data_IF_137607758788
#
_entry.id   IF_137607758788
#
_cell.length_a   1.000
_cell.length_b   1.000
_cell.length_c   1.000
_cell.angle_alpha   90.00
_cell.angle_beta   90.00
_cell.angle_gamma   90.00
#
_symmetry.space_group_name_H-M   'P 1'
#
loop_
_entity.id
_entity.type
_entity.pdbx_description
1 polymer ?
#
# COMPACT_ATOMS: atom_id res chain seq x y z
N UNK A 1 9.36 12.70 1.91
CA UNK A 1 10.00 14.29 2.66
C UNK A 1 9.33 13.79 4.16
N UNK A 2 9.28 14.90 5.37
CA UNK A 2 9.04 14.03 6.58
C UNK A 2 7.41 14.45 7.13
N UNK A 3 6.94 15.64 5.91
CA UNK A 3 5.90 15.69 6.20
C UNK A 3 4.96 14.44 5.69
N UNK A 4 5.11 13.50 4.98
CA UNK A 4 4.48 12.19 4.92
C UNK A 4 5.29 11.18 5.41
N UNK A 5 5.83 11.05 6.35
CA UNK A 5 6.14 9.76 7.32
C UNK A 5 5.09 9.58 7.94
N UNK A 6 4.40 10.35 8.52
CA UNK A 6 3.32 9.52 9.28
C UNK A 6 2.43 8.84 8.39
N UNK A 7 1.72 8.98 7.65
CA UNK A 7 0.66 8.72 6.25
C UNK A 7 1.76 7.17 5.75
N UNK A 8 2.89 7.51 5.37
CA UNK A 8 3.41 6.55 4.94
C UNK A 8 3.67 5.47 6.37
N UNK A 9 4.00 5.78 7.47
CA UNK A 9 4.05 4.30 8.38
C UNK A 9 2.65 4.05 8.98
N UNK A 10 1.59 4.91 8.86
CA UNK A 10 -0.13 4.13 9.08
C UNK A 10 0.12 3.12 7.93
N UNK A 11 0.21 3.46 6.67
CA UNK A 11 -0.13 2.83 5.66
C UNK A 11 0.78 1.52 5.92
N UNK A 12 2.39 1.37 6.13
CA UNK A 12 3.38 0.41 5.50
C UNK A 12 2.94 -0.10 7.28
N UNK A 13 2.00 -0.42 7.53
CA UNK A 13 1.91 -1.32 9.51
C UNK A 13 1.49 -2.75 9.27
N UNK A 14 1.05 -2.82 8.22
CA UNK A 14 0.81 -4.09 7.41
C UNK A 14 1.64 -5.08 6.87
N UNK A 15 2.54 -4.20 5.91
CA UNK A 15 3.72 -4.73 5.08
C UNK A 15 5.26 -4.63 5.83
N UNK A 16 5.07 -4.10 6.66
CA UNK A 16 6.77 -3.83 7.18
C UNK A 16 7.49 -4.65 7.84
N UNK A 17 6.95 -5.90 7.59
CA UNK A 17 7.37 -7.53 7.94
C UNK A 17 7.14 -8.52 6.77
N UNK A 18 7.07 -7.83 5.74
CA UNK A 18 6.75 -8.54 5.06
C UNK A 18 7.76 -8.82 4.52
N UNK A 19 8.45 -10.01 3.74
CA UNK A 19 9.45 -10.54 2.78
C UNK A 19 9.67 -10.23 1.63
N UNK A 20 10.39 -9.66 0.80
CA UNK A 20 10.01 -9.46 -0.48
C UNK A 20 11.41 -10.84 -0.86
N UNK A 21 10.66 -11.33 -2.08
CA UNK A 21 11.16 -12.88 -2.83
C UNK A 21 11.54 -12.28 -4.73
N UNK A 22 12.16 -12.16 -5.26
CA UNK A 22 12.49 -12.50 -6.70
C UNK A 22 11.40 -12.87 -7.39
N UNK A 23 11.02 -14.01 -6.87
CA UNK A 23 10.04 -15.12 -8.09
C UNK A 23 9.15 -15.57 -6.57
N UNK A 24 7.99 -16.32 -7.54
CA UNK A 24 7.27 -17.52 -6.90
C UNK A 24 7.79 -18.57 -6.13
N UNK A 25 9.04 -19.26 -7.18
CA UNK A 25 9.72 -20.42 -6.73
C UNK A 25 10.14 -20.32 -5.47
N UNK A 26 10.59 -19.43 -5.17
CA UNK A 26 11.24 -18.60 -3.72
C UNK A 26 10.06 -18.73 -2.82
N UNK A 27 9.46 -18.40 -3.02
CA UNK A 27 7.90 -18.03 -1.83
C UNK A 27 8.19 -19.42 -1.75
N UNK A 28 7.40 -20.49 -2.65
CA UNK A 28 7.34 -21.69 -2.71
C UNK A 28 7.92 -22.59 -1.29
N UNK A 29 9.41 -21.72 -1.53
CA UNK A 29 10.66 -22.81 -0.77
C UNK A 29 10.24 -22.12 0.63
N UNK A 30 10.06 -21.01 0.50
CA UNK A 30 10.13 -20.10 1.98
C UNK A 30 8.72 -20.61 2.36
N UNK A 31 7.49 -20.78 2.13
CA UNK A 31 6.23 -20.94 2.71
C UNK A 31 6.32 -22.68 3.29
N UNK A 32 7.19 -23.53 2.04
CA UNK A 32 7.48 -24.52 2.74
C UNK A 32 7.99 -24.76 4.05
N UNK A 33 9.02 -24.13 3.83
CA UNK A 33 10.02 -24.13 5.00
C UNK A 33 9.53 -23.44 6.39
N UNK A 34 8.75 -22.31 6.36
CA UNK A 34 8.05 -21.99 7.45
C UNK A 34 7.43 -22.99 8.24
N UNK A 35 6.16 -23.61 7.61
CA UNK A 35 5.28 -24.38 7.53
C UNK A 35 6.44 -26.03 8.49
N UNK A 36 6.96 -26.27 7.41
CA UNK A 36 7.53 -27.57 8.63
C UNK A 36 8.17 -27.18 9.82
N UNK A 37 9.00 -25.82 9.93
CA UNK A 37 9.41 -25.53 11.24
C UNK A 37 7.92 -25.20 12.31
N UNK A 38 6.85 -24.73 11.91
CA UNK A 38 6.26 -24.08 12.70
C UNK A 38 6.29 -22.94 12.79
N UNK A 39 6.85 -22.33 11.92
CA UNK A 39 6.73 -20.73 12.11
C UNK A 39 5.27 -19.99 12.06
N UNK A 40 5.13 -18.71 12.89
CA UNK A 40 4.21 -18.16 12.48
C UNK A 40 3.85 -17.60 11.42
N UNK A 41 2.83 -17.49 10.76
CA UNK A 41 2.52 -16.83 9.58
C UNK A 41 3.15 -15.40 9.04
N UNK A 42 3.89 -15.92 7.94
CA UNK A 42 4.87 -15.01 7.18
C UNK A 42 3.63 -14.43 6.22
N UNK A 43 3.99 -12.57 5.88
CA UNK A 43 3.70 -11.99 4.97
C UNK A 43 5.03 -12.06 3.92
N UNK A 44 4.86 -12.88 2.35
CA UNK A 44 5.56 -12.64 1.24
C UNK A 44 5.15 -11.93 0.01
N UNK A 45 5.97 -11.54 -0.13
CA UNK A 45 5.55 -10.74 -1.52
C UNK A 45 6.95 -10.45 -2.64
N UNK A 46 6.09 -12.03 -3.83
CA UNK A 46 7.08 -11.88 -4.88
C UNK A 46 7.32 -10.80 -5.89
N UNK A 47 8.36 -9.91 -6.39
CA UNK A 47 8.23 -9.21 -7.23
C UNK A 47 7.68 -9.62 -8.51
N UNK A 48 8.17 -10.40 -9.26
CA UNK A 48 7.49 -10.94 -10.28
C UNK A 48 6.08 -11.43 -10.53
N UNK A 49 4.99 -11.14 -8.95
CA UNK A 49 3.86 -11.44 -9.49
C UNK A 49 3.15 -10.36 -9.26
N UNK A 50 3.75 -8.81 -8.26
CA UNK A 50 3.53 -7.70 -8.41
C UNK A 50 2.41 -7.12 -9.46
N UNK A 51 1.28 -6.64 -9.20
CA UNK A 51 0.12 -6.56 -10.43
C UNK A 51 0.42 -5.07 -10.62
N UNK A 52 0.39 -4.56 -11.97
CA UNK A 52 0.55 -3.55 -12.67
C UNK A 52 -0.79 -2.84 -11.82
N UNK A 53 -0.78 -1.31 -11.10
CA UNK A 53 -1.70 -0.79 -10.73
C UNK A 53 -2.28 0.72 -11.07
N UNK A 54 -2.77 1.42 -11.84
CA UNK A 54 -2.52 2.78 -11.59
C UNK A 54 -4.01 3.50 -11.27
N UNK A 55 -3.74 4.16 -10.05
CA UNK A 55 -4.52 4.91 -9.73
C UNK A 55 -5.25 5.64 -10.89
N UNK A 56 -6.65 6.05 -10.80
CA UNK A 56 -7.35 6.96 -10.93
C UNK A 56 -7.41 7.95 -9.97
N UNK A 57 -6.90 9.33 -9.70
CA UNK A 57 -7.29 9.64 -8.28
C UNK A 57 -8.95 10.53 -8.84
N UNK A 58 -9.57 10.51 -6.96
CA UNK A 58 -10.09 11.48 -7.19
C UNK A 58 -10.18 12.58 -7.27
N UNK A 59 -11.15 13.54 -8.16
CA UNK A 59 -11.56 14.75 -8.05
C UNK A 59 -12.10 16.13 -7.01
N UNK A 60 -12.12 15.03 -5.95
CA UNK A 60 -12.21 15.96 -4.65
C UNK A 60 -11.58 16.40 -4.07
N UNK A 61 -12.31 17.37 -3.36
CA UNK A 61 -11.20 18.31 -2.43
C UNK A 61 -10.30 18.24 -1.39
N UNK A 62 -9.51 18.62 -1.50
CA UNK A 62 -8.43 18.03 -0.59
C UNK A 62 -7.65 16.80 -0.97
N UNK A 63 -7.92 16.46 -1.58
CA UNK A 63 -6.73 15.20 -2.84
C UNK A 63 -5.65 16.41 -3.06
N UNK A 64 -4.35 15.07 -2.57
CA UNK A 64 -3.38 15.35 -2.83
C UNK A 64 -2.71 14.90 -3.77
N UNK A 65 -2.75 13.52 -4.02
CA UNK A 65 -2.06 12.99 -4.97
C UNK A 65 -2.45 11.25 -4.73
N UNK A 66 -1.77 10.23 -5.38
CA UNK A 66 -1.26 8.99 -4.97
C UNK A 66 -0.04 8.96 -4.15
N UNK A 67 -0.20 8.45 -3.01
CA UNK A 67 0.72 8.48 -1.86
C UNK A 67 2.21 7.77 -2.00
N UNK A 68 2.35 6.88 -3.22
CA UNK A 68 2.85 6.28 -3.79
C UNK A 68 3.75 7.86 -4.68
N UNK A 69 3.37 8.96 -4.66
CA UNK A 69 4.26 9.49 -5.02
C UNK A 69 5.37 10.45 -4.69
N UNK A 70 4.52 10.14 -3.09
CA UNK A 70 5.58 11.11 -1.64
C UNK A 70 6.74 10.04 -1.42
N UNK A 71 6.51 8.95 -2.06
CA UNK A 71 7.55 7.75 -1.52
C UNK A 71 8.41 7.66 -2.49
N UNK A 72 10.13 7.96 -1.89
CA UNK A 72 11.64 7.51 -2.62
C UNK A 72 11.60 6.64 -2.65
N UNK A 73 12.25 5.46 -3.79
CA UNK A 73 12.76 4.52 -3.61
C UNK A 73 13.89 3.85 -4.48
N UNK A 74 15.01 3.34 -4.76
CA UNK A 74 15.54 2.44 -5.79
C UNK A 74 14.54 2.37 -6.96
N UNK A 75 14.71 2.65 -8.28
CA UNK A 75 14.07 2.36 -9.11
C UNK A 75 13.55 0.55 -9.84
N UNK A 76 14.59 -0.38 -8.98
CA UNK A 76 14.50 -1.82 -9.01
C UNK A 76 12.98 -1.67 -8.17
N UNK A 77 12.38 -1.33 -7.30
CA UNK A 77 11.21 -1.69 -6.09
C UNK A 77 10.34 -0.04 -6.72
N UNK A 78 10.29 0.34 -7.64
CA UNK A 78 9.20 1.01 -8.38
C UNK A 78 7.92 0.46 -8.18
N UNK A 79 7.87 -0.65 -8.75
CA UNK A 79 6.93 -1.78 -8.46
C UNK A 79 5.92 -2.04 -7.31
N UNK A 80 7.18 -1.99 -5.97
CA UNK A 80 6.79 -2.86 -4.97
C UNK A 80 6.31 -1.34 -4.52
N UNK A 81 6.78 -0.40 -4.69
CA UNK A 81 6.39 0.94 -4.72
C UNK A 81 4.83 1.26 -4.50
N UNK A 82 4.65 0.94 -5.90
CA UNK A 82 3.12 1.23 -6.20
C UNK A 82 2.22 -0.14 -6.01
N UNK A 83 2.74 -0.90 -5.70
CA UNK A 83 1.84 -2.02 -4.86
C UNK A 83 1.08 -1.60 -4.01
N UNK A 84 2.30 -1.20 -2.95
CA UNK A 84 2.15 -0.65 -1.55
C UNK A 84 0.90 0.35 -1.24
N UNK A 85 1.64 1.50 -1.85
CA UNK A 85 0.94 3.16 -1.54
C UNK A 85 0.57 3.27 -2.96
N UNK A 86 0.34 2.67 -3.92
CA UNK A 86 -0.12 3.25 -5.38
C UNK A 86 -1.56 3.07 -5.50
N UNK A 87 -2.30 2.44 -4.24
CA UNK A 87 -3.61 2.60 -4.41
C UNK A 87 -4.45 3.00 -3.13
N UNK A 88 -3.70 4.22 -2.12
CA UNK A 88 -4.30 4.83 -1.58
C UNK A 88 -4.15 6.49 -2.04
N UNK A 89 -5.09 6.95 -1.45
CA UNK A 89 -5.28 8.31 -1.72
C UNK A 89 -4.51 9.74 -0.58
N UNK A 90 -3.58 9.84 -0.78
CA UNK A 90 -3.25 11.50 0.44
C UNK A 90 -3.92 12.43 0.21
N UNK A 91 -4.44 12.53 1.65
CA UNK A 91 -5.48 13.63 1.91
C UNK A 91 -4.83 14.85 2.37
N UNK A 92 -5.55 16.34 2.87
CA UNK A 92 -5.32 16.61 3.99
C UNK A 92 -5.40 16.80 4.76
N UNK A 93 -6.86 16.54 4.87
CA UNK A 93 -7.84 16.34 6.51
C UNK A 93 -8.77 15.54 6.41
N UNK A 94 -9.27 14.95 7.95
CA UNK A 94 -9.62 13.66 7.85
C UNK A 94 -11.22 14.00 7.20
N UNK A 95 -11.99 14.97 6.89
CA UNK A 95 -13.07 15.25 6.23
C UNK A 95 -12.70 14.46 4.53
N UNK A 96 -11.49 15.42 3.94
CA UNK A 96 -11.49 14.84 2.63
C UNK A 96 -10.85 13.37 2.70
N UNK A 97 -10.32 13.06 3.60
CA UNK A 97 -10.47 11.59 3.51
C UNK A 97 -11.70 10.67 3.41
N UNK A 98 -12.35 11.04 4.70
CA UNK A 98 -13.50 9.97 4.74
C UNK A 98 -14.04 10.58 3.15
N UNK A 99 -14.28 11.44 2.72
CA UNK A 99 -15.39 11.92 1.85
C UNK A 99 -14.76 11.16 0.73
N UNK A 100 -13.27 10.64 0.01
CA UNK A 100 -12.58 10.09 -0.36
C UNK A 100 -13.06 8.34 -0.32
N UNK A 101 -12.98 8.01 1.07
CA UNK A 101 -13.53 6.79 1.01
C UNK A 101 -14.98 6.39 1.20
N UNK A 102 -15.97 7.51 1.20
CA UNK A 102 -17.31 6.92 0.78
C UNK A 102 -17.41 6.67 -0.84
N UNK A 103 -16.48 7.29 -1.47
CA UNK A 103 -16.50 7.30 -2.98
C UNK A 103 -15.60 6.16 -3.27
N UNK A 104 -15.20 5.06 -2.67
CA UNK A 104 -14.59 3.73 -2.74
C UNK A 104 -13.06 3.42 -2.73
N UNK A 105 -12.18 4.36 -2.60
CA UNK A 105 -11.05 5.00 -2.56
C UNK A 105 -10.83 4.60 -0.75
N UNK A 106 -9.78 3.62 -0.55
CA UNK A 106 -8.43 4.13 0.46
C UNK A 106 -8.02 5.26 0.62
N UNK A 107 -8.13 6.25 1.59
CA UNK A 107 -7.30 7.16 1.90
C UNK A 107 -6.82 7.40 3.20
N UNK A 108 -5.82 8.10 3.01
CA UNK A 108 -5.10 8.39 4.56
C UNK A 108 -4.46 9.94 4.50
N UNK A 109 -4.67 10.61 5.81
CA UNK A 109 -4.46 12.04 5.85
C UNK A 109 -2.82 12.14 6.34
N UNK A 110 -2.68 13.78 5.91
CA UNK A 110 -0.83 13.87 6.06
C UNK A 110 -0.32 13.49 7.88
N UNK A 111 -1.32 13.32 8.59
CA UNK A 111 -1.07 12.86 9.97
C UNK A 111 -1.29 11.30 9.85
N UNK A 112 -1.84 10.96 8.96
CA UNK A 112 -1.60 9.56 9.41
C UNK A 112 -3.49 8.51 9.94
N UNK A 113 -4.02 9.34 9.55
CA UNK A 113 -5.50 8.54 9.98
C UNK A 113 -5.86 7.77 8.41
N UNK A 114 -5.80 6.77 8.60
CA UNK A 114 -6.22 5.84 7.54
C UNK A 114 -7.91 5.17 7.17
N UNK A 115 -8.27 5.89 6.18
CA UNK A 115 -9.43 5.14 5.93
C UNK A 115 -9.74 4.09 4.79
N UNK A 116 -10.38 2.62 5.05
CA UNK A 116 -10.52 1.85 4.36
C UNK A 116 -11.88 2.08 3.03
N UNK A 117 -11.57 2.18 2.32
CA UNK A 117 -13.29 2.24 1.13
C UNK A 117 -13.87 1.74 1.64
N UNK A 118 -15.35 2.42 1.31
CA UNK A 118 -16.81 1.77 1.22
C UNK A 118 -17.24 1.05 0.23
N UNK A 119 -17.39 -0.10 0.67
CA UNK A 119 -18.13 -1.56 -0.13
C UNK A 119 -16.55 -2.26 -0.18
N UNK A 120 -15.82 -2.40 -0.06
CA UNK A 120 -15.00 -3.84 -0.27
C UNK A 120 -14.14 -4.14 -1.17
N UNK A 121 -15.06 -3.54 -2.53
CA UNK A 121 -14.42 -4.21 -3.57
C UNK A 121 -14.61 -3.27 -4.43
N UNK A 122 -13.64 -2.87 -5.48
CA UNK A 122 -13.41 -2.26 -6.84
C UNK A 122 -12.99 -0.93 -6.96
N UNK A 123 -12.12 -0.47 -7.06
CA UNK A 123 -11.52 -0.25 -8.41
C UNK A 123 -10.01 -0.58 -8.88
N UNK A 124 -10.31 -1.61 -9.68
CA UNK A 124 -9.34 -2.02 -10.85
C UNK A 124 -9.61 -1.68 -12.16
#
# INVERSE_FOLDING_TARGET
DKEYERSIMAVSSDWIKAIVVKDFATLLGIAEFARSRKLPKLKIIPMDAIPKFKLKLPSESGVIGALSDFVRCKPAYSELKTFLFGNIVLTKTRESAYNVSQSGYKAVTVDGEYFEAKGGNCCY
#
